data_IF_572077794910
#
_entry.id   IF_572077794910
#
_cell.length_a   1.000
_cell.length_b   1.000
_cell.length_c   1.000
_cell.angle_alpha   90.00
_cell.angle_beta   90.00
_cell.angle_gamma   90.00
#
_symmetry.space_group_name_H-M   'P 1'
#
loop_
_entity.id
_entity.type
_entity.pdbx_description
1 polymer ?
#
# COMPACT_ATOMS: atom_id res chain seq x y z
N UNK A 1 -23.56 -53.77 -11.78
CA UNK A 1 -23.61 -53.49 -10.72
C UNK A 1 -22.12 -54.38 -9.80
N UNK A 2 -22.13 -55.75 -10.04
CA UNK A 2 -21.43 -56.81 -9.78
C UNK A 2 -19.68 -56.22 -9.94
N UNK A 3 -19.74 -55.49 -10.92
CA UNK A 3 -18.30 -55.24 -11.76
C UNK A 3 -17.76 -53.70 -10.85
N UNK A 4 -18.39 -52.59 -10.24
CA UNK A 4 -17.78 -51.76 -9.36
C UNK A 4 -17.69 -52.36 -8.31
N UNK A 5 -18.37 -53.52 -7.76
CA UNK A 5 -17.84 -53.78 -6.37
C UNK A 5 -16.98 -54.37 -6.37
N UNK A 6 -16.31 -55.20 -7.45
CA UNK A 6 -14.87 -55.74 -7.21
C UNK A 6 -14.31 -55.16 -7.69
N UNK A 7 -14.18 -53.91 -8.36
CA UNK A 7 -13.19 -52.93 -8.38
C UNK A 7 -12.64 -52.05 -7.03
N UNK A 8 -13.66 -51.68 -6.53
CA UNK A 8 -13.73 -50.57 -5.28
C UNK A 8 -13.05 -51.76 -4.33
N UNK A 9 -13.32 -53.03 -3.92
CA UNK A 9 -12.67 -54.23 -3.34
C UNK A 9 -11.14 -54.24 -3.31
N UNK A 10 -11.02 -54.24 -4.52
CA UNK A 10 -9.52 -54.38 -5.25
C UNK A 10 -8.90 -53.37 -4.37
N UNK A 11 -9.04 -51.94 -4.38
CA UNK A 11 -8.80 -50.87 -4.20
C UNK A 11 -8.01 -50.35 -2.85
N UNK A 12 -9.28 -51.32 -1.96
CA UNK A 12 -9.07 -50.89 -0.76
C UNK A 12 -8.08 -51.97 -0.20
N UNK A 13 -7.98 -52.72 -0.54
CA UNK A 13 -6.68 -53.94 -0.50
C UNK A 13 -5.26 -53.30 -0.76
N UNK A 14 -4.62 -52.36 -1.85
CA UNK A 14 -4.33 -51.99 -1.93
C UNK A 14 -3.19 -50.88 -1.23
N UNK A 15 -4.49 -50.12 -0.76
CA UNK A 15 -4.24 -49.21 0.13
C UNK A 15 -3.92 -49.53 2.04
N UNK A 16 -4.98 -50.77 2.10
CA UNK A 16 -4.27 -51.28 3.15
C UNK A 16 -3.10 -52.03 3.23
N UNK A 17 -2.35 -52.90 2.44
CA UNK A 17 -0.95 -53.04 1.93
C UNK A 17 0.11 -52.13 1.85
N UNK A 18 -0.56 -51.02 1.62
CA UNK A 18 0.19 -49.77 1.30
C UNK A 18 0.56 -49.15 2.96
N UNK A 19 -0.60 -49.24 3.43
CA UNK A 19 -0.76 -48.50 5.01
C UNK A 19 0.13 -49.07 6.10
N UNK A 20 0.13 -51.06 5.85
CA UNK A 20 0.67 -52.04 6.26
C UNK A 20 2.33 -51.86 6.04
N UNK A 21 2.72 -51.45 4.90
CA UNK A 21 4.00 -51.21 4.52
C UNK A 21 4.99 -50.10 5.22
N UNK A 22 4.31 -48.86 5.31
CA UNK A 22 4.83 -48.08 6.04
C UNK A 22 4.85 -48.08 7.47
N UNK A 23 4.36 -49.36 8.02
CA UNK A 23 4.29 -49.37 9.56
C UNK A 23 5.41 -50.02 10.12
N UNK A 24 6.25 -50.88 9.46
CA UNK A 24 7.24 -51.79 9.43
C UNK A 24 8.94 -51.20 9.10
N UNK A 25 8.83 -50.04 8.41
CA UNK A 25 9.66 -49.47 8.19
C UNK A 25 10.26 -47.46 8.23
N UNK A 26 10.91 -47.20 9.71
CA UNK A 26 10.90 -46.15 9.93
C UNK A 26 12.11 -45.77 8.65
N UNK A 27 11.72 -45.69 7.39
CA UNK A 27 12.32 -44.32 6.49
C UNK A 27 12.57 -43.21 7.59
N UNK A 28 13.66 -42.87 7.60
CA UNK A 28 14.22 -41.05 7.48
C UNK A 28 14.07 -40.99 5.92
N UNK A 29 12.85 -40.58 5.56
CA UNK A 29 12.53 -39.79 4.31
C UNK A 29 12.96 -38.39 4.91
N UNK A 30 14.03 -38.21 4.42
CA UNK A 30 14.60 -36.87 4.24
C UNK A 30 14.22 -36.36 2.88
N UNK A 31 13.16 -35.60 3.60
CA UNK A 31 12.52 -34.86 2.55
C UNK A 31 13.29 -34.67 0.94
N UNK A 32 12.77 -35.42 0.43
CA UNK A 32 13.08 -35.18 -1.45
C UNK A 32 12.50 -33.81 -1.36
N UNK A 33 13.32 -32.69 -1.74
CA UNK A 33 12.79 -31.62 -2.37
C UNK A 33 12.18 -31.79 -3.56
N UNK A 34 10.64 -31.18 -3.30
CA UNK A 34 9.16 -31.64 -4.24
C UNK A 34 9.86 -30.31 -5.56
N UNK A 35 10.17 -31.38 -6.63
CA UNK A 35 9.81 -30.49 -8.21
C UNK A 35 9.55 -29.22 -8.18
N UNK A 36 8.43 -28.87 -7.61
CA UNK A 36 7.30 -28.03 -7.29
C UNK A 36 6.32 -27.75 -6.37
N UNK A 37 6.31 -26.55 -5.55
CA UNK A 37 4.97 -26.45 -4.57
C UNK A 37 3.98 -26.45 -5.18
N UNK A 38 2.42 -26.57 -4.58
CA UNK A 38 1.43 -26.19 -4.99
C UNK A 38 1.14 -25.04 -5.29
N UNK A 39 1.40 -23.72 -4.58
CA UNK A 39 1.72 -22.75 -5.12
C UNK A 39 2.13 -21.97 -6.38
N UNK A 40 3.16 -22.75 -6.70
CA UNK A 40 4.07 -22.77 -8.35
C UNK A 40 3.07 -23.06 -8.94
N UNK A 41 2.53 -24.20 -9.09
CA UNK A 41 1.94 -24.77 -9.95
C UNK A 41 0.32 -23.81 -10.30
N UNK A 42 -0.27 -22.85 -9.52
CA UNK A 42 -1.02 -21.91 -9.81
C UNK A 42 -1.47 -21.54 -10.63
N UNK A 43 -0.15 -20.81 -10.87
CA UNK A 43 -0.29 -19.97 -12.22
C UNK A 43 -0.47 -20.67 -13.86
N UNK A 44 -0.78 -21.86 -13.93
CA UNK A 44 0.02 -22.98 -14.71
C UNK A 44 -1.11 -23.84 -15.29
N UNK A 45 -1.82 -24.11 -13.87
CA UNK A 45 -3.30 -24.72 -13.93
C UNK A 45 -4.68 -23.78 -14.85
N UNK A 46 -5.37 -24.51 -15.24
CA UNK A 46 -6.25 -23.46 -15.97
C UNK A 46 -7.03 -23.03 -15.05
N UNK A 47 -7.41 -21.25 -15.60
CA UNK A 47 -7.89 -20.39 -14.96
C UNK A 47 -9.29 -20.96 -14.12
N UNK A 48 -9.88 -21.74 -14.74
CA UNK A 48 -11.00 -21.85 -13.69
C UNK A 48 -11.32 -22.56 -12.65
N UNK A 49 -10.07 -22.98 -11.86
CA UNK A 49 -9.16 -23.96 -11.09
C UNK A 49 -8.58 -22.99 -10.20
N UNK A 50 -7.49 -22.32 -11.10
CA UNK A 50 -6.38 -21.33 -10.13
C UNK A 50 -6.95 -20.10 -9.63
N UNK A 51 -7.96 -19.52 -10.62
CA UNK A 51 -7.89 -17.72 -10.33
C UNK A 51 -8.51 -17.62 -9.28
N UNK A 52 -9.68 -18.79 -8.81
CA UNK A 52 -10.20 -18.21 -7.26
C UNK A 52 -9.25 -18.41 -6.35
N UNK A 53 -8.82 -19.15 -6.60
CA UNK A 53 -7.45 -19.27 -5.03
C UNK A 53 -6.75 -18.67 -5.32
N UNK A 54 -6.01 -18.12 -6.65
CA UNK A 54 -4.60 -16.98 -6.83
C UNK A 54 -6.00 -15.60 -6.03
N UNK A 55 -6.57 -15.41 -6.35
CA UNK A 55 -7.18 -14.00 -5.99
C UNK A 55 -7.43 -14.47 -4.47
N UNK A 56 -7.50 -15.66 -4.26
CA UNK A 56 -7.87 -15.48 -2.58
C UNK A 56 -6.26 -15.13 -1.39
N UNK A 57 -5.82 -16.11 -2.62
CA UNK A 57 -4.52 -15.71 -1.67
C UNK A 57 -3.48 -14.34 -2.33
N UNK A 58 -3.44 -13.46 -3.14
CA UNK A 58 -3.17 -12.69 -3.90
C UNK A 58 -4.00 -11.21 -4.28
N UNK A 59 -3.50 -10.53 -4.45
CA UNK A 59 -4.08 -9.56 -4.69
C UNK A 59 -3.39 -7.52 -4.63
N UNK A 60 -3.75 -6.84 -4.68
CA UNK A 60 -2.59 -5.66 -5.37
C UNK A 60 -2.18 -4.90 -4.27
N UNK A 61 -2.53 -5.21 -3.12
CA UNK A 61 -1.41 -5.18 -1.89
C UNK A 61 -0.11 -6.00 -1.83
N UNK A 62 -0.08 -7.33 -2.84
CA UNK A 62 0.88 -8.01 -2.42
C UNK A 62 2.04 -7.36 -4.05
N UNK A 63 1.87 -6.01 -4.44
CA UNK A 63 2.76 -5.37 -5.01
C UNK A 63 3.83 -4.88 -3.83
N UNK A 64 3.64 -4.65 -2.82
CA UNK A 64 4.17 -3.77 -1.86
C UNK A 64 4.87 -4.95 -1.13
N UNK A 65 6.43 -4.85 -1.24
CA UNK A 65 7.50 -5.64 -0.81
C UNK A 65 7.48 -5.27 1.15
N UNK A 66 7.56 -6.67 2.39
CA UNK A 66 8.34 -6.23 3.06
C UNK A 66 9.14 -6.09 3.50
N UNK A 67 9.74 -5.27 4.54
CA UNK A 67 10.92 -5.26 5.30
C UNK A 67 11.74 -6.67 5.72
N UNK A 68 12.96 -6.94 5.80
CA UNK A 68 13.00 -8.11 6.43
C UNK A 68 14.40 -8.13 7.14
N UNK A 69 14.89 -6.63 7.25
CA UNK A 69 16.27 -6.45 7.81
C UNK A 69 16.90 -5.11 7.16
N UNK A 70 18.32 -4.49 7.41
CA UNK A 70 18.92 -4.41 7.39
C UNK A 70 20.57 -5.03 7.08
N UNK A 71 21.33 -5.02 6.02
CA UNK A 71 22.62 -5.82 6.03
C UNK A 71 23.54 -4.55 6.52
N UNK A 72 24.37 -4.65 7.72
CA UNK A 72 25.87 -4.21 8.36
C UNK A 72 26.52 -4.25 8.42
N UNK A 73 27.78 -3.54 8.35
CA UNK A 73 28.99 -4.27 7.98
C UNK A 73 29.64 -4.38 9.68
N UNK A 74 30.70 -5.24 9.09
CA UNK A 74 31.19 -5.52 10.67
C UNK A 74 30.86 -7.10 11.23
N UNK A 75 30.69 -8.38 10.78
CA UNK A 75 30.35 -9.49 11.23
C UNK A 75 28.88 -9.86 11.81
N UNK A 76 28.17 -8.73 11.52
CA UNK A 76 26.58 -8.79 11.69
C UNK A 76 25.78 -9.79 10.91
N UNK A 77 25.30 -10.83 11.08
CA UNK A 77 25.09 -11.70 9.90
C UNK A 77 23.15 -11.27 9.69
N UNK A 78 22.35 -10.49 9.44
CA UNK A 78 21.18 -10.55 9.32
C UNK A 78 20.17 -11.70 9.09
N UNK A 79 19.29 -12.46 9.54
CA UNK A 79 18.64 -13.80 9.50
C UNK A 79 17.22 -13.09 9.18
N UNK A 80 16.66 -13.79 8.30
CA UNK A 80 15.24 -13.59 7.86
C UNK A 80 14.77 -15.10 7.15
N UNK A 81 13.44 -15.57 7.03
CA UNK A 81 12.54 -16.44 6.35
C UNK A 81 12.03 -15.74 5.31
N UNK A 82 12.39 -16.18 4.27
CA UNK A 82 12.25 -15.86 2.73
C UNK A 82 10.77 -16.40 2.39
N UNK A 83 9.98 -15.88 1.24
CA UNK A 83 9.03 -16.84 0.90
C UNK A 83 9.18 -18.27 0.19
N UNK A 84 10.24 -18.12 -0.70
CA UNK A 84 10.67 -19.38 -1.34
C UNK A 84 12.02 -20.32 -0.32
N UNK A 85 12.95 -19.38 0.23
CA UNK A 85 14.18 -19.34 1.00
C UNK A 85 13.19 -19.36 2.42
N UNK A 86 13.91 -21.00 2.97
CA UNK A 86 13.30 -20.25 4.84
C UNK A 86 14.79 -20.47 5.78
N UNK A 87 15.75 -19.94 5.01
CA UNK A 87 16.98 -19.63 5.92
C UNK A 87 17.97 -18.85 4.79
N UNK A 88 17.49 -17.74 5.25
CA UNK A 88 18.79 -16.36 4.07
C UNK A 88 19.36 -16.09 5.58
N UNK A 89 20.28 -15.50 5.00
CA UNK A 89 21.47 -15.08 5.93
C UNK A 89 22.25 -13.65 4.85
N UNK A 90 22.48 -12.46 5.60
CA UNK A 90 23.23 -11.33 4.84
C UNK A 90 23.81 -10.58 5.95
N UNK A 91 25.14 -10.16 4.45
CA UNK A 91 25.87 -9.20 5.34
C UNK A 91 26.64 -8.36 4.08
N UNK A 92 27.13 -6.94 4.75
CA UNK A 92 27.94 -6.08 3.97
C UNK A 92 29.62 -6.05 4.13
N UNK A 93 29.97 -6.02 3.39
CA UNK A 93 31.73 -6.06 3.26
C UNK A 93 31.53 -4.76 2.07
N UNK A 94 32.41 -3.96 2.77
CA UNK A 94 33.47 -2.31 2.47
C UNK A 94 34.20 -2.70 1.61
N UNK A 95 34.66 -2.46 0.42
CA UNK A 95 35.56 -2.17 -0.15
C UNK A 95 36.08 -1.22 -1.08
N UNK A 96 37.37 -0.74 -1.53
CA UNK A 96 37.76 -0.29 -2.17
C UNK A 96 38.60 -0.01 -3.59
N UNK A 97 37.83 -0.93 -4.30
CA UNK A 97 38.27 -1.41 -5.72
C UNK A 97 38.80 -0.50 -6.33
N UNK A 98 37.61 0.27 -6.89
CA UNK A 98 37.75 1.67 -7.61
C UNK A 98 38.78 2.83 -7.50
N UNK A 99 39.31 2.66 -6.53
CA UNK A 99 40.05 3.71 -5.95
C UNK A 99 39.39 5.17 -5.53
N UNK A 100 37.96 5.39 -5.03
CA UNK A 100 37.43 6.38 -5.55
C UNK A 100 37.14 7.04 -3.67
N UNK A 101 37.13 8.24 -3.14
CA UNK A 101 37.09 8.43 -2.10
C UNK A 101 36.38 8.11 -1.48
N UNK A 102 35.24 7.54 -1.28
CA UNK A 102 34.03 6.68 -0.31
C UNK A 102 34.47 4.88 -0.39
N UNK A 103 34.64 4.83 -1.83
CA UNK A 103 35.14 2.97 -1.85
C UNK A 103 33.19 2.57 -2.61
N UNK A 104 33.32 1.48 -2.55
CA UNK A 104 32.14 0.70 -2.39
C UNK A 104 31.77 -0.60 -1.71
N UNK A 105 30.65 -1.30 -1.63
CA UNK A 105 30.30 -2.22 -0.88
C UNK A 105 30.03 -3.80 -1.82
N UNK A 106 30.16 -4.69 -1.20
CA UNK A 106 29.89 -6.17 -1.33
C UNK A 106 28.76 -6.51 -0.45
N UNK A 107 27.25 -6.75 -1.28
CA UNK A 107 26.49 -7.38 -0.12
C UNK A 107 26.16 -8.93 -0.67
N UNK A 108 26.47 -9.55 0.65
CA UNK A 108 26.72 -11.38 0.59
C UNK A 108 24.89 -11.39 0.73
N UNK A 109 24.58 -12.66 -0.12
CA UNK A 109 23.62 -13.08 0.48
C UNK A 109 23.30 -14.53 -0.05
N UNK A 110 23.53 -15.37 1.40
CA UNK A 110 23.09 -16.60 1.17
C UNK A 110 21.78 -17.42 1.33
N UNK A 111 21.24 -17.84 0.83
CA UNK A 111 20.02 -18.09 0.72
C UNK A 111 19.87 -19.41 0.87
N UNK A 112 19.14 -20.05 1.62
CA UNK A 112 19.15 -21.71 1.99
C UNK A 112 17.47 -22.26 1.83
N UNK A 113 17.49 -23.90 1.91
CA UNK A 113 16.69 -24.57 2.41
C UNK A 113 14.96 -23.52 1.18
N UNK A 114 15.38 -23.65 0.18
CA UNK A 114 14.20 -23.98 -0.67
C UNK A 114 13.66 -24.89 -0.54
N UNK A 115 11.82 -24.39 -0.73
CA UNK A 115 10.99 -25.49 -0.23
C UNK A 115 10.73 -26.17 -1.93
N UNK A 116 10.87 -25.68 -2.90
CA UNK A 116 10.69 -26.35 -4.27
C UNK A 116 11.83 -25.88 -5.40
N UNK A 117 12.22 -26.87 -6.33
CA UNK A 117 12.63 -26.51 -7.53
C UNK A 117 13.03 -25.19 -8.11
N UNK A 118 11.80 -25.15 -8.29
CA UNK A 118 11.39 -23.64 -9.08
C UNK A 118 11.44 -22.30 -8.13
N UNK A 119 11.94 -22.32 -7.11
CA UNK A 119 12.31 -21.55 -5.85
C UNK A 119 12.64 -20.15 -6.55
N UNK A 120 11.92 -19.00 -6.28
CA UNK A 120 12.78 -17.37 -6.61
C UNK A 120 12.04 -16.73 -5.88
N UNK A 121 12.65 -16.10 -5.14
CA UNK A 121 12.27 -15.03 -4.38
C UNK A 121 13.10 -13.31 -5.05
N UNK A 122 12.29 -12.23 -5.11
CA UNK A 122 12.22 -11.28 -5.68
C UNK A 122 12.89 -10.13 -4.24
N UNK A 123 13.98 -9.49 -4.58
CA UNK A 123 14.39 -8.44 -3.21
C UNK A 123 14.63 -6.92 -4.06
N UNK A 124 14.35 -6.06 -2.93
CA UNK A 124 14.59 -4.73 -3.61
C UNK A 124 15.34 -4.60 -2.45
N UNK A 125 16.14 -3.44 -2.52
CA UNK A 125 18.00 -2.99 -1.95
C UNK A 125 17.53 -1.62 -2.16
N UNK A 126 17.60 -1.19 -0.76
CA UNK A 126 17.77 0.46 -0.73
C UNK A 126 18.16 1.04 -0.02
N UNK A 127 19.10 2.28 0.05
CA UNK A 127 19.35 3.41 1.01
C UNK A 127 18.49 4.71 0.61
N UNK A 128 18.59 5.16 1.81
CA UNK A 128 18.36 7.17 0.97
C UNK A 128 18.53 7.66 -0.11
N UNK A 129 19.32 6.88 -0.96
CA UNK A 129 20.15 8.19 -1.91
C UNK A 129 19.69 6.76 -3.15
N UNK A 130 19.81 5.64 -3.23
CA UNK A 130 19.26 4.84 -4.26
C UNK A 130 18.58 3.49 -3.85
N UNK A 131 18.36 2.73 -4.91
CA UNK A 131 17.30 1.67 -5.00
C UNK A 131 17.57 0.84 -6.04
N UNK A 132 17.72 -0.41 -5.73
CA UNK A 132 18.11 -1.71 -6.85
C UNK A 132 17.41 -3.03 -6.35
N UNK A 133 17.22 -4.22 -7.03
CA UNK A 133 16.24 -4.74 -7.41
C UNK A 133 17.48 -5.97 -7.61
N UNK A 134 17.25 -7.06 -6.99
CA UNK A 134 17.79 -8.63 -7.68
C UNK A 134 16.64 -9.79 -7.59
N UNK A 135 16.85 -11.06 -8.09
CA UNK A 135 16.16 -12.37 -8.09
C UNK A 135 17.23 -13.20 -7.66
N UNK A 136 16.59 -14.25 -7.13
CA UNK A 136 17.63 -15.62 -6.12
C UNK A 136 16.44 -16.78 -6.47
N UNK A 137 17.38 -17.60 -7.57
CA UNK A 137 16.46 -19.27 -7.58
C UNK A 137 17.55 -20.39 -7.21
N UNK A 138 18.57 -20.13 -6.61
CA UNK A 138 19.77 -21.07 -6.30
C UNK A 138 19.88 -20.63 -4.80
N UNK A 139 19.77 -22.41 -3.98
CA UNK A 139 20.37 -21.91 -2.83
C UNK A 139 22.00 -22.06 -2.81
N UNK A 140 22.24 -20.93 -2.57
CA UNK A 140 24.21 -20.80 -2.50
C UNK A 140 23.97 -19.19 -2.23
N UNK A 141 25.26 -19.31 -1.42
CA UNK A 141 26.11 -17.46 -1.96
C UNK A 141 25.81 -16.49 -3.08
N UNK A 142 25.27 -15.82 -2.81
CA UNK A 142 25.54 -14.66 -3.86
C UNK A 142 26.00 -13.68 -3.51
N UNK A 143 26.01 -12.69 -4.52
CA UNK A 143 26.95 -10.85 -4.61
C UNK A 143 26.52 -10.18 -4.94
N UNK A 144 25.74 -8.60 -4.12
CA UNK A 144 24.84 -7.83 -5.38
C UNK A 144 26.61 -7.12 -5.24
N UNK A 145 26.67 -5.92 -6.06
CA UNK A 145 27.98 -5.24 -5.85
C UNK A 145 27.68 -3.71 -6.23
N UNK A 146 28.53 -3.14 -5.24
CA UNK A 146 27.94 -1.61 -5.23
C UNK A 146 29.46 -1.36 -5.52
N UNK A 147 29.98 -0.88 -6.41
CA UNK A 147 31.34 -0.45 -7.48
C UNK A 147 31.25 1.00 -6.64
N UNK A 148 30.91 1.85 -6.32
CA UNK A 148 30.99 3.18 -5.52
C UNK A 148 29.58 4.11 -4.64
N UNK A 149 29.97 4.70 -3.81
CA UNK A 149 28.85 5.37 -2.96
C UNK A 149 28.83 6.50 -3.57
N UNK A 150 27.24 6.95 -3.69
CA UNK A 150 27.19 8.22 -4.49
C UNK A 150 27.86 9.37 -3.78
N UNK A 151 27.58 9.70 -2.55
CA UNK A 151 28.44 10.76 -1.54
C UNK A 151 29.00 10.04 -0.13
N UNK A 152 29.50 11.21 0.54
CA UNK A 152 29.69 10.78 1.61
C UNK A 152 28.87 10.48 2.39
N UNK A 153 27.69 11.18 2.31
CA UNK A 153 26.21 10.70 3.11
C UNK A 153 25.96 9.51 3.45
N UNK A 154 26.09 8.88 2.01
CA UNK A 154 25.20 7.62 1.73
C UNK A 154 26.18 6.85 2.36
N UNK A 155 27.60 7.10 1.93
CA UNK A 155 28.88 5.97 2.90
C UNK A 155 28.60 6.37 4.27
N UNK A 156 28.53 7.05 5.01
CA UNK A 156 28.09 7.05 6.46
C UNK A 156 26.95 6.50 6.76
N UNK A 157 25.89 6.86 5.72
CA UNK A 157 24.40 6.31 6.42
C UNK A 157 24.92 4.36 6.25
N UNK A 158 25.33 4.07 5.09
CA UNK A 158 25.41 2.28 4.96
C UNK A 158 26.18 1.70 6.22
N UNK A 159 26.92 2.63 6.37
CA UNK A 159 28.45 2.73 7.29
C UNK A 159 27.48 2.39 8.77
N UNK A 160 26.37 3.48 9.28
CA UNK A 160 26.09 3.40 10.45
C UNK A 160 24.49 2.15 10.71
N UNK A 161 23.68 2.59 9.50
CA UNK A 161 22.34 2.05 9.30
C UNK A 161 22.25 0.65 8.22
N UNK A 162 23.31 0.33 7.50
CA UNK A 162 23.36 -0.48 6.64
C UNK A 162 22.36 -0.60 5.11
N UNK A 163 22.52 -1.43 4.26
CA UNK A 163 21.46 -1.20 3.09
C UNK A 163 20.00 -2.41 3.73
N UNK A 164 18.93 -1.39 3.46
CA UNK A 164 17.70 -1.97 3.79
C UNK A 164 17.05 -3.00 2.72
N UNK A 165 16.61 -4.02 3.47
CA UNK A 165 16.33 -5.09 2.50
C UNK A 165 14.66 -5.83 2.29
N UNK A 166 14.18 -5.53 1.51
CA UNK A 166 12.60 -5.74 1.62
C UNK A 166 12.50 -6.80 0.14
N UNK A 167 11.34 -8.07 1.05
CA UNK A 167 11.45 -9.18 -0.27
C UNK A 167 9.61 -8.59 -0.46
N UNK A 168 9.44 -9.29 -2.17
CA UNK A 168 8.49 -9.45 -2.24
C UNK A 168 7.62 -10.73 -1.78
N UNK A 169 6.80 -10.58 -0.93
CA UNK A 169 5.99 -11.87 -0.47
C UNK A 169 5.55 -12.55 -1.18
N UNK A 170 4.97 -12.45 -1.83
CA UNK A 170 4.23 -13.12 -3.23
C UNK A 170 5.09 -13.28 -4.32
N UNK A 171 6.46 -13.51 -4.30
CA UNK A 171 7.09 -13.91 -5.02
C UNK A 171 6.89 -13.46 -6.58
N UNK A 172 8.17 -13.57 -7.92
CA UNK A 172 7.58 -13.21 -9.28
C UNK A 172 6.32 -13.46 -9.31
N UNK A 173 5.88 -14.19 -9.41
CA UNK A 173 4.77 -14.68 -10.44
C UNK A 173 3.62 -13.68 -9.26
N UNK A 174 3.54 -13.75 -8.43
CA UNK A 174 2.30 -13.04 -7.49
C UNK A 174 2.30 -11.93 -7.46
N UNK A 175 3.86 -11.58 -7.95
CA UNK A 175 4.15 -9.88 -7.96
C UNK A 175 3.46 -9.35 -9.11
N UNK A 176 3.50 -10.06 -10.62
CA UNK A 176 3.14 -9.88 -11.87
C UNK A 176 1.83 -10.25 -11.58
N UNK A 177 1.12 -11.04 -10.88
CA UNK A 177 -0.69 -10.92 -10.40
C UNK A 177 -0.64 -9.70 -9.98
N UNK A 178 0.20 -9.37 -8.55
CA UNK A 178 -0.74 -8.26 -8.40
C UNK A 178 -0.27 -6.74 -9.11
N UNK A 179 0.69 -6.51 -9.99
CA UNK A 179 0.56 -5.56 -11.06
C UNK A 179 -0.83 -5.36 -11.75
N UNK A 180 -1.48 -6.93 -12.11
CA UNK A 180 -2.43 -7.32 -12.99
C UNK A 180 -3.62 -6.74 -11.80
N UNK A 181 -3.45 -6.68 -10.77
CA UNK A 181 -4.65 -6.47 -9.99
C UNK A 181 -4.95 -4.89 -9.59
N UNK A 182 -3.85 -4.50 -9.77
CA UNK A 182 -4.02 -2.67 -9.00
C UNK A 182 -4.37 -2.15 -10.38
N UNK A 183 -4.41 -2.80 -11.34
CA UNK A 183 -4.70 -1.63 -12.96
C UNK A 183 -5.95 -1.85 -12.78
N UNK A 184 -7.33 -2.86 -12.69
CA UNK A 184 -8.21 -2.09 -12.62
C UNK A 184 -9.19 -0.99 -11.28
N UNK A 185 -8.32 -0.92 -10.55
CA UNK A 185 -8.68 -0.37 -9.20
C UNK A 185 -8.64 1.71 -9.30
N UNK A 186 -8.10 1.63 -10.84
CA UNK A 186 -8.31 3.20 -11.12
C UNK A 186 -9.38 3.35 -12.18
N UNK A 187 -9.73 2.43 -12.57
CA UNK A 187 -10.65 2.41 -13.88
C UNK A 187 -12.26 2.41 -13.36
N UNK A 188 -12.68 3.50 -14.67
CA UNK A 188 -14.47 3.26 -14.07
C UNK A 188 -15.20 2.46 -15.04
N UNK A 189 -15.22 1.36 -14.26
CA UNK A 189 -16.41 0.62 -14.74
C UNK A 189 -16.10 -0.49 -13.45
N UNK A 190 -17.28 -1.29 -14.10
CA UNK A 190 -17.50 -2.12 -13.10
C UNK A 190 -16.63 -3.28 -12.62
N UNK A 191 -15.74 -3.86 -13.35
CA UNK A 191 -14.66 -4.49 -12.65
C UNK A 191 -13.71 -3.67 -11.99
N UNK A 192 -13.57 -2.76 -12.42
CA UNK A 192 -12.79 -1.31 -11.41
C UNK A 192 -13.76 -1.12 -9.81
N UNK A 193 -15.12 -1.13 -9.76
CA UNK A 193 -15.61 -1.31 -8.80
C UNK A 193 -16.16 -2.21 -7.80
N UNK A 194 -15.74 -3.41 -8.63
CA UNK A 194 -15.94 -4.47 -7.66
C UNK A 194 -14.23 -5.00 -7.14
N UNK A 195 -13.14 -4.72 -7.83
CA UNK A 195 -12.31 -4.76 -7.24
C UNK A 195 -11.80 -3.65 -6.14
N UNK A 196 -12.13 -2.31 -6.28
CA UNK A 196 -12.43 -1.68 -5.45
C UNK A 196 -13.08 -1.75 -3.80
N UNK A 197 -14.39 -2.98 -4.14
CA UNK A 197 -14.62 -3.23 -3.03
C UNK A 197 -14.56 -4.61 -2.62
N UNK A 198 -13.39 -5.37 -3.46
CA UNK A 198 -12.72 -6.47 -3.18
C UNK A 198 -11.65 -6.29 -1.97
N UNK A 199 -11.00 -5.22 -2.84
CA UNK A 199 -9.75 -4.37 -1.78
C UNK A 199 -10.23 -4.31 -0.38
N UNK A 200 -11.04 -3.29 -0.12
CA UNK A 200 -11.58 -2.54 1.14
C UNK A 200 -11.87 -4.03 1.95
N UNK A 201 -12.89 -5.26 1.56
CA UNK A 201 -13.38 -6.21 2.02
C UNK A 201 -12.04 -7.02 2.78
N UNK A 202 -11.52 -7.24 1.35
CA UNK A 202 -9.92 -8.24 2.43
C UNK A 202 -8.89 -7.52 3.43
N UNK A 203 -8.85 -6.06 2.87
CA UNK A 203 -7.92 -5.57 3.46
C UNK A 203 -8.66 -4.63 5.03
N UNK A 204 -9.62 -4.03 5.09
CA UNK A 204 -10.43 -3.46 6.08
C UNK A 204 -11.77 -4.73 7.09
N UNK A 205 -12.01 -5.49 6.05
CA UNK A 205 -13.31 -6.37 6.07
C UNK A 205 -14.66 -5.51 6.13
N UNK A 206 -14.45 -4.50 5.50
CA UNK A 206 -15.67 -3.20 5.16
C UNK A 206 -16.59 -4.07 4.03
N UNK A 207 -17.80 -3.69 4.43
CA UNK A 207 -19.11 -4.30 3.55
C UNK A 207 -19.84 -3.26 3.02
N UNK A 208 -20.06 -2.75 1.38
CA UNK A 208 -21.13 -2.26 1.10
C UNK A 208 -21.82 -2.65 0.91
N UNK A 209 -22.77 -2.26 1.04
CA UNK A 209 -24.61 -2.61 0.77
C UNK A 209 -25.31 -1.88 -0.36
N UNK A 210 -25.96 -2.58 -1.33
CA UNK A 210 -26.52 -1.58 -2.15
C UNK A 210 -27.50 -1.34 -1.40
N UNK A 211 -27.92 0.00 -1.38
CA UNK A 211 -29.39 0.40 -0.60
C UNK A 211 -30.45 0.13 -1.58
N UNK A 212 -31.82 -0.42 -1.71
CA UNK A 212 -33.18 -0.54 -2.29
C UNK A 212 -33.22 0.40 -2.87
N UNK A 213 -33.59 0.53 -3.94
CA UNK A 213 -34.51 1.43 -4.82
C UNK A 213 -36.17 1.65 -4.67
N UNK A 214 -36.35 3.05 -4.61
CA UNK A 214 -35.76 4.30 -4.92
C UNK A 214 -34.89 4.79 -4.35
N UNK A 215 -33.62 5.17 -4.37
CA UNK A 215 -32.56 6.00 -3.61
C UNK A 215 -33.42 7.78 -3.21
N UNK A 216 -33.87 7.85 -2.10
CA UNK A 216 -35.02 9.24 -1.86
C UNK A 216 -34.07 9.85 -0.62
N UNK A 217 -33.86 11.09 -0.53
CA UNK A 217 -33.27 11.56 0.88
C UNK A 217 -34.45 12.16 1.16
N UNK A 218 -34.89 12.19 2.61
CA UNK A 218 -36.08 13.55 3.08
C UNK A 218 -35.14 14.52 3.59
N UNK A 219 -34.04 15.15 3.12
CA UNK A 219 -33.27 15.88 3.41
C UNK A 219 -33.25 17.03 2.27
N UNK A 220 -33.83 18.03 2.98
CA UNK A 220 -33.36 19.55 1.66
C UNK A 220 -32.92 20.36 2.07
N UNK A 221 -32.06 21.32 1.05
CA UNK A 221 -31.23 22.08 1.40
C UNK A 221 -31.21 22.84 2.51
N UNK A 222 -32.51 23.50 3.08
CA UNK A 222 -32.90 23.80 4.24
C UNK A 222 -32.61 23.14 5.39
N UNK A 223 -32.31 21.80 5.80
CA UNK A 223 -31.92 21.06 6.40
C UNK A 223 -30.42 21.20 6.81
N UNK A 224 -29.92 21.40 6.05
CA UNK A 224 -28.09 21.81 6.17
C UNK A 224 -28.02 22.58 6.52
N UNK A 225 -27.30 23.11 7.98
CA UNK A 225 -26.25 24.35 8.56
C UNK A 225 -25.22 24.56 8.57
N UNK A 226 -24.81 25.54 8.53
CA UNK A 226 -23.06 25.98 8.90
C UNK A 226 -22.53 24.85 10.10
N UNK A 227 -21.35 23.82 9.76
CA UNK A 227 -20.83 23.52 10.34
C UNK A 227 -20.99 21.60 10.24
N UNK A 228 -22.11 21.37 9.14
CA UNK A 228 -22.31 20.20 8.68
C UNK A 228 -21.62 19.66 7.66
N UNK A 229 -21.17 18.41 8.21
CA UNK A 229 -19.74 17.92 7.58
C UNK A 229 -20.21 16.78 6.09
N UNK A 230 -19.88 16.94 5.59
CA UNK A 230 -20.46 15.50 3.80
C UNK A 230 -18.76 15.18 4.28
N UNK A 231 -19.13 13.87 4.05
CA UNK A 231 -18.54 12.48 3.85
C UNK A 231 -18.45 11.95 2.50
N UNK A 232 -17.95 11.79 1.88
CA UNK A 232 -17.71 11.30 0.31
C UNK A 232 -16.52 10.36 0.19
N UNK A 233 -17.43 9.33 -0.61
CA UNK A 233 -16.81 8.21 -0.22
C UNK A 233 -16.79 7.50 -2.30
N UNK A 234 -16.05 7.48 -2.92
CA UNK A 234 -15.61 7.44 -4.17
C UNK A 234 -15.30 5.98 -4.38
N UNK A 235 -15.59 4.66 -4.90
CA UNK A 235 -15.72 3.95 -5.28
C UNK A 235 -15.18 3.47 -6.76
N UNK A 236 -15.13 3.87 -7.83
CA UNK A 236 -15.11 4.34 -9.24
C UNK A 236 -14.32 4.83 -9.66
N UNK A 237 -13.63 4.50 -10.72
CA UNK A 237 -12.70 5.23 -11.34
C UNK A 237 -10.84 5.61 -10.96
N UNK A 238 -10.76 6.96 -10.91
CA UNK A 238 -8.89 6.89 -10.58
C UNK A 238 -9.19 7.79 -9.52
N UNK A 239 -10.06 8.37 -8.90
CA UNK A 239 -10.71 8.86 -7.86
C UNK A 239 -10.73 7.83 -6.62
N UNK A 240 -11.87 6.80 -7.39
CA UNK A 240 -12.08 5.81 -6.49
C UNK A 240 -10.89 4.64 -6.23
N UNK A 241 -10.01 4.40 -7.11
CA UNK A 241 -9.10 3.89 -6.57
C UNK A 241 -8.12 4.87 -5.47
N UNK A 242 -7.64 5.64 -5.63
CA UNK A 242 -6.97 6.64 -4.90
C UNK A 242 -7.40 6.31 -3.31
N UNK A 243 -9.54 6.74 -3.53
CA UNK A 243 -9.59 6.51 -2.02
C UNK A 243 -9.97 5.44 -1.50
N UNK A 244 -9.58 4.54 -2.53
CA UNK A 244 -10.02 2.91 -2.01
C UNK A 244 -8.52 2.70 -0.88
N UNK A 245 -7.05 3.13 -1.11
CA UNK A 245 -6.23 3.35 -0.96
C UNK A 245 -5.96 4.08 0.40
N UNK A 246 -6.49 5.25 0.51
CA UNK A 246 -6.86 6.31 1.21
C UNK A 246 -7.34 5.79 2.87
N UNK A 247 -8.33 5.41 2.40
CA UNK A 247 -9.57 4.81 3.20
C UNK A 247 -8.41 3.23 3.85
N UNK A 248 -7.83 2.25 3.09
CA UNK A 248 -6.93 1.45 3.74
C UNK A 248 -6.06 2.08 4.91
N UNK A 249 -5.06 2.68 3.99
CA UNK A 249 -4.44 3.89 5.22
C UNK A 249 -4.73 4.23 6.36
N UNK A 250 -6.00 5.05 6.49
CA UNK A 250 -6.24 5.71 7.17
C UNK A 250 -7.20 4.90 8.39
N UNK A 251 -8.01 3.81 8.04
CA UNK A 251 -8.79 2.93 8.80
C UNK A 251 -10.23 3.38 8.39
N UNK A 252 -10.99 4.85 7.04
CA UNK A 252 -11.88 5.95 7.55
C UNK A 252 -12.99 5.02 5.98
N UNK A 253 -13.77 5.18 5.97
CA UNK A 253 -15.19 4.58 4.86
C UNK A 253 -15.16 5.77 4.11
N UNK A 254 -14.73 7.07 4.00
CA UNK A 254 -14.61 8.22 3.20
C UNK A 254 -13.01 8.48 2.95
N UNK A 255 -12.90 8.80 1.68
CA UNK A 255 -11.78 9.67 1.16
C UNK A 255 -11.52 11.00 0.97
N UNK A 256 -12.93 11.84 0.78
CA UNK A 256 -12.76 13.27 0.97
C UNK A 256 -13.91 13.65 1.49
N UNK A 257 -13.72 14.58 2.26
CA UNK A 257 -14.54 15.63 3.00
C UNK A 257 -14.87 16.85 2.84
N UNK A 258 -16.25 17.23 2.97
CA UNK A 258 -15.98 19.02 2.61
C UNK A 258 -16.89 19.46 3.60
N UNK A 259 -16.96 21.20 4.37
CA UNK A 259 -18.22 21.34 5.18
C UNK A 259 -19.35 22.65 4.55
N UNK A 260 -20.53 22.46 5.50
CA UNK A 260 -21.03 23.48 4.78
C UNK A 260 -21.13 24.67 5.58
N UNK A 261 -21.45 25.97 4.67
CA UNK A 261 -21.35 27.27 5.80
C UNK A 261 -22.87 27.95 4.99
N UNK A 262 -23.49 28.93 5.58
CA UNK A 262 -24.44 29.58 5.26
C UNK A 262 -23.83 31.05 5.47
N UNK A 263 -24.13 31.79 4.52
CA UNK A 263 -23.77 33.41 4.60
C UNK A 263 -24.69 34.22 5.48
N UNK A 264 -24.51 35.31 5.53
CA UNK A 264 -25.92 36.43 5.89
C UNK A 264 -27.24 36.78 5.28
N UNK A 265 -27.16 35.61 3.96
CA UNK A 265 -28.40 36.10 2.79
C UNK A 265 -29.32 34.38 3.06
N UNK A 266 -28.40 33.80 4.01
CA UNK A 266 -29.17 32.20 4.48
C UNK A 266 -28.54 31.06 3.48
N UNK A 267 -27.74 31.69 2.42
CA UNK A 267 -27.20 30.70 1.12
C UNK A 267 -26.21 30.07 1.49
N UNK A 268 -26.35 28.53 0.82
CA UNK A 268 -25.91 27.57 1.30
C UNK A 268 -24.43 27.34 -0.01
N UNK A 269 -23.11 27.06 1.07
CA UNK A 269 -21.81 27.09 0.33
C UNK A 269 -20.98 26.12 1.05
N UNK A 270 -19.93 25.17 0.12
CA UNK A 270 -19.39 23.85 0.25
C UNK A 270 -17.89 24.77 0.28
N UNK A 271 -17.09 24.30 1.69
CA UNK A 271 -15.80 24.19 1.67
C UNK A 271 -15.17 23.20 1.44
N UNK A 272 -14.17 22.94 0.87
CA UNK A 272 -13.41 21.69 0.49
C UNK A 272 -11.92 21.37 0.14
N UNK A 273 -11.31 20.84 0.18
CA UNK A 273 -9.52 20.70 -0.43
C UNK A 273 -9.35 20.15 -1.66
N UNK A 274 -9.50 19.92 -2.87
CA UNK A 274 -9.29 18.54 -4.13
C UNK A 274 -9.98 19.25 -4.91
N UNK A 275 -10.43 20.70 -5.26
CA UNK A 275 -10.98 21.05 -6.11
C UNK A 275 -10.13 21.70 -6.95
N UNK A 276 -10.45 21.51 -8.62
CA UNK A 276 -9.88 21.48 -9.65
C UNK A 276 -9.91 22.99 -9.95
N UNK A 277 -9.08 24.10 -10.16
CA UNK A 277 -9.03 25.08 -10.94
C UNK A 277 -9.02 25.15 -12.23
N UNK A 278 -9.26 26.05 -12.94
CA UNK A 278 -9.13 26.23 -14.68
C UNK A 278 -7.66 26.00 -15.16
N UNK A 279 -6.32 25.94 -14.21
CA UNK A 279 -5.57 25.79 -14.60
C UNK A 279 -4.79 24.29 -13.97
N UNK A 280 -5.84 23.39 -13.81
CA UNK A 280 -5.58 22.01 -13.52
C UNK A 280 -4.84 21.58 -12.29
N UNK A 281 -5.29 22.98 -11.13
CA UNK A 281 -4.23 22.83 -10.03
C UNK A 281 -5.35 22.46 -9.19
N UNK A 282 -5.19 21.54 -8.05
CA UNK A 282 -5.74 21.25 -6.48
C UNK A 282 -5.78 22.59 -5.63
N UNK A 283 -6.96 23.23 -5.45
CA UNK A 283 -6.99 24.00 -4.78
C UNK A 283 -7.77 23.89 -3.02
N UNK A 284 -8.10 24.77 -2.44
CA UNK A 284 -9.10 25.05 -1.45
C UNK A 284 -9.82 26.14 -2.30
N UNK A 285 -11.27 25.48 -1.98
CA UNK A 285 -12.05 26.27 -2.67
C UNK A 285 -13.56 26.57 -1.84
N UNK A 286 -14.23 27.24 -2.16
CA UNK A 286 -15.40 27.68 -1.27
C UNK A 286 -16.73 27.94 -2.29
N UNK A 287 -17.39 27.04 -2.36
CA UNK A 287 -18.63 27.34 -3.86
C UNK A 287 -19.87 27.29 -3.58
N UNK A 288 -20.77 27.99 -4.39
CA UNK A 288 -22.40 27.66 -4.21
C UNK A 288 -22.90 25.99 -4.16
N UNK A 289 -23.53 25.96 -3.28
CA UNK A 289 -23.79 24.53 -2.83
C UNK A 289 -24.59 24.26 -4.00
N UNK A 290 -25.18 24.92 -5.17
CA UNK A 290 -25.60 24.31 -6.43
C UNK A 290 -24.75 23.99 -7.17
N UNK A 291 -23.74 24.75 -7.71
CA UNK A 291 -22.44 24.51 -8.16
C UNK A 291 -22.10 23.23 -7.72
N UNK A 292 -21.77 23.05 -6.24
CA UNK A 292 -20.66 21.48 -6.33
C UNK A 292 -21.81 20.45 -6.19
N UNK A 293 -22.79 20.66 -5.79
CA UNK A 293 -23.91 19.73 -6.03
C UNK A 293 -24.36 19.27 -7.50
N UNK A 294 -24.59 20.21 -8.66
CA UNK A 294 -24.41 20.03 -9.63
C UNK A 294 -23.24 19.18 -10.34
N UNK A 295 -22.17 19.31 -9.59
CA UNK A 295 -20.66 18.70 -9.86
C UNK A 295 -20.90 17.47 -9.32
N UNK A 296 -21.07 17.01 -8.11
CA UNK A 296 -21.62 15.16 -8.07
C UNK A 296 -22.09 14.93 -8.56
N UNK A 297 -23.55 15.62 -9.09
CA UNK A 297 -24.25 14.83 -9.43
C UNK A 297 -24.40 14.30 -10.90
N UNK A 298 -23.62 15.27 -11.56
CA UNK A 298 -23.89 15.44 -13.27
C UNK A 298 -22.15 15.24 -13.90
N UNK A 299 -20.81 15.92 -13.49
CA UNK A 299 -19.48 15.40 -13.43
C UNK A 299 -18.81 14.99 -13.14
N UNK A 300 -18.99 14.40 -11.60
CA UNK A 300 -17.83 13.83 -11.06
C UNK A 300 -18.18 11.87 -11.48
N UNK A 301 -17.48 11.68 -11.95
CA UNK A 301 -17.63 10.40 -13.16
C UNK A 301 -17.73 9.35 -11.56
N UNK A 302 -17.02 9.56 -10.53
CA UNK A 302 -16.78 8.34 -9.92
C UNK A 302 -18.19 7.85 -9.33
N UNK A 303 -19.08 8.74 -9.13
CA UNK A 303 -20.92 8.71 -8.55
C UNK A 303 -20.30 8.43 -6.89
N UNK A 304 -19.93 9.44 -6.61
CA UNK A 304 -19.52 9.29 -5.23
C UNK A 304 -20.72 9.16 -4.20
N UNK A 305 -20.67 8.00 -2.68
CA UNK A 305 -21.42 7.92 -2.15
C UNK A 305 -21.22 9.56 -0.99
N UNK A 306 -22.28 10.31 -1.07
CA UNK A 306 -21.94 11.20 0.00
C UNK A 306 -22.95 10.74 1.37
N UNK A 307 -22.61 11.30 2.58
CA UNK A 307 -23.28 11.41 3.66
C UNK A 307 -22.84 12.59 4.34
N UNK A 308 -24.54 13.33 4.87
CA UNK A 308 -24.91 14.04 5.51
C UNK A 308 -24.42 13.86 7.35
N UNK A 309 -23.54 14.37 7.62
CA UNK A 309 -23.34 14.35 9.28
C UNK A 309 -23.63 15.48 9.85
N UNK A 310 -24.66 15.98 10.24
CA UNK A 310 -25.40 16.62 10.81
C UNK A 310 -24.66 16.87 12.08
N UNK A 311 -24.08 18.26 12.89
CA UNK A 311 -23.79 18.95 14.21
C UNK A 311 -24.55 18.34 15.24
N UNK A 312 -24.26 18.01 16.14
CA UNK A 312 -25.33 17.36 17.20
C UNK A 312 -25.88 19.09 17.97
N UNK A 313 -26.88 19.29 18.21
CA UNK A 313 -27.61 20.21 18.91
C UNK A 313 -26.98 21.28 19.95
N UNK A 314 -26.31 20.51 20.82
CA UNK A 314 -24.97 21.07 21.43
C UNK A 314 -24.21 21.73 21.32
N UNK A 315 -23.63 20.59 20.24
CA UNK A 315 -22.49 21.21 19.88
C UNK A 315 -22.33 22.51 18.28
N UNK A 316 -23.91 22.39 17.70
CA UNK A 316 -24.23 23.81 16.65
C UNK A 316 -24.33 24.37 17.53
N UNK A 317 -25.13 24.75 18.76
CA UNK A 317 -25.20 25.95 19.87
C UNK A 317 -23.93 26.77 19.95
N UNK A 318 -22.44 25.82 19.90
CA UNK A 318 -21.25 26.54 20.24
C UNK A 318 -20.62 26.78 18.76
N UNK A 319 -20.83 26.45 17.39
CA UNK A 319 -20.38 26.92 16.60
C UNK A 319 -20.45 28.20 16.08
N UNK A 320 -18.95 28.68 16.02
CA UNK A 320 -18.97 30.33 15.52
C UNK A 320 -18.88 30.65 14.29
N UNK A 321 -19.99 30.66 13.60
CA UNK A 321 -20.58 31.06 12.11
C UNK A 321 -19.34 32.06 11.37
N UNK A 322 -18.91 33.06 12.34
CA UNK A 322 -18.25 34.35 11.63
C UNK A 322 -17.20 33.60 11.81
N UNK A 323 -16.56 33.09 12.91
CA UNK A 323 -14.55 32.34 12.96
C UNK A 323 -14.44 31.55 11.74
N UNK A 324 -15.76 31.02 11.26
CA UNK A 324 -15.40 29.77 10.20
C UNK A 324 -15.39 30.31 9.16
N UNK A 325 -16.02 31.29 8.86
CA UNK A 325 -15.92 32.12 7.42
C UNK A 325 -14.70 32.98 7.12
N UNK A 326 -14.04 33.65 8.04
CA UNK A 326 -13.03 34.46 8.49
C UNK A 326 -11.77 32.94 7.92
N UNK A 327 -11.99 31.85 8.69
CA UNK A 327 -10.93 30.89 8.80
C UNK A 327 -11.18 30.21 6.90
N UNK A 328 -12.29 30.05 6.41
CA UNK A 328 -12.64 29.40 5.16
C UNK A 328 -12.04 30.48 4.16
N UNK A 329 -12.72 31.80 4.53
CA UNK A 329 -11.63 33.12 3.27
C UNK A 329 -10.32 33.20 3.45
N UNK A 330 -10.32 33.12 4.28
CA UNK A 330 -8.41 33.14 4.41
C UNK A 330 -7.88 32.10 3.67
N UNK A 331 -8.35 30.21 3.21
CA UNK A 331 -8.15 29.57 2.66
C UNK A 331 -8.58 29.58 1.45
N UNK A 332 -9.65 30.13 0.97
CA UNK A 332 -10.25 29.86 -0.33
C UNK A 332 -8.83 30.11 -1.41
N UNK A 333 -8.58 29.84 -2.28
CA UNK A 333 -7.61 30.10 -3.45
C UNK A 333 -6.35 29.24 -2.64
N UNK A 334 -6.20 29.01 -2.07
CA UNK A 334 -4.56 28.39 -1.24
C UNK A 334 -4.50 26.67 -1.79
N UNK A 335 -3.16 26.16 -2.17
CA UNK A 335 -2.61 25.43 -2.59
C UNK A 335 -3.87 24.02 -2.20
N UNK A 336 -3.90 22.83 -2.23
CA UNK A 336 -4.43 21.68 -1.79
C UNK A 336 -3.38 21.30 -0.17
N UNK A 337 -4.11 20.85 0.48
CA UNK A 337 -3.60 20.52 2.11
C UNK A 337 -2.85 19.37 1.76
N UNK A 338 -1.14 19.12 1.09
CA UNK A 338 -0.71 18.21 0.95
C UNK A 338 0.13 18.04 2.16
N UNK A 339 0.56 19.18 3.01
CA UNK A 339 0.67 19.00 4.26
C UNK A 339 0.11 17.83 5.36
N UNK A 340 -1.13 17.85 5.08
CA UNK A 340 -1.46 16.75 6.19
C UNK A 340 -2.07 15.27 5.51
N UNK A 341 -1.56 15.59 4.42
CA UNK A 341 -2.36 13.80 3.50
C UNK A 341 -1.18 12.89 3.98
N UNK A 342 0.13 12.91 3.78
CA UNK A 342 0.99 11.62 4.67
C UNK A 342 0.59 11.35 5.41
N UNK A 343 0.83 12.54 6.77
CA UNK A 343 1.00 11.91 8.07
C UNK A 343 -1.03 11.90 8.75
N UNK A 344 -1.58 11.93 7.83
CA UNK A 344 -3.09 11.23 8.49
C UNK A 344 -3.14 9.65 8.79
N UNK A 345 -1.85 9.11 8.17
CA UNK A 345 -1.95 7.78 8.64
C UNK A 345 -0.48 7.10 9.02
N UNK A 346 0.52 8.12 8.82
CA UNK A 346 1.93 8.06 9.23
C UNK A 346 2.35 8.38 10.63
N UNK A 347 1.33 8.30 11.73
CA UNK A 347 1.35 9.18 12.55
C UNK A 347 1.75 8.59 14.02
N UNK A 348 2.60 7.45 13.62
CA UNK A 348 2.77 6.45 14.96
C UNK A 348 3.96 5.74 14.22
N UNK A 349 5.27 5.34 14.90
CA UNK A 349 6.49 4.80 14.51
C UNK A 349 6.25 3.55 13.87
N UNK A 350 5.12 2.49 14.27
CA UNK A 350 5.02 1.46 13.77
C UNK A 350 3.53 0.85 14.09
N UNK A 351 2.62 1.80 15.14
CA UNK A 351 1.67 1.07 15.23
C UNK A 351 0.35 1.40 14.59
N UNK A 352 0.50 2.01 13.44
CA UNK A 352 -0.71 3.16 12.35
C UNK A 352 -0.40 2.62 11.02
N UNK A 353 0.51 1.29 10.52
CA UNK A 353 0.42 1.01 9.12
C UNK A 353 -0.32 -0.23 9.07
N UNK A 354 -0.81 -0.09 7.76
CA UNK A 354 -1.30 -1.41 7.57
C UNK A 354 -0.32 -2.41 6.80
N UNK A 355 -0.51 -3.57 7.41
CA UNK A 355 0.46 -4.58 6.84
C UNK A 355 0.49 -4.82 5.39
N UNK A 356 1.57 -5.11 4.08
CA UNK A 356 2.76 -4.75 4.90
C UNK A 356 3.74 -3.61 4.86
N UNK A 357 2.82 -2.64 4.80
CA UNK A 357 3.50 -1.46 5.04
C UNK A 357 4.18 -1.41 6.26
N UNK A 358 5.55 -0.41 6.33
CA UNK A 358 5.83 -0.42 7.45
C UNK A 358 6.53 1.15 7.03
N UNK A 359 7.43 1.73 8.51
CA UNK A 359 8.11 3.01 8.41
C UNK A 359 9.38 3.00 7.65
N UNK A 360 9.90 1.55 7.09
CA UNK A 360 11.14 1.54 6.58
C UNK A 360 10.61 1.41 5.21
N UNK A 361 9.77 0.86 4.29
CA UNK A 361 8.98 1.15 3.28
C UNK A 361 8.46 2.82 2.61
N UNK A 362 7.91 3.11 3.45
CA UNK A 362 7.10 4.46 3.38
C UNK A 362 8.58 5.16 3.39
N UNK A 363 9.14 5.30 4.13
CA UNK A 363 10.69 6.20 4.02
C UNK A 363 11.67 5.81 2.79
N UNK A 364 11.51 4.16 2.36
CA UNK A 364 12.18 4.00 1.56
C UNK A 364 11.74 4.58 -0.08
N UNK A 365 10.39 4.21 -0.23
CA UNK A 365 9.35 5.26 -1.38
C UNK A 365 9.60 6.22 -1.48
N UNK A 366 9.49 7.09 -0.04
CA UNK A 366 10.22 8.54 -0.28
C UNK A 366 10.82 8.96 -0.78
N UNK A 367 11.96 8.10 -0.79
CA UNK A 367 13.34 8.47 -1.08
C UNK A 367 13.58 8.44 -2.65
N UNK A 368 12.57 7.49 -3.06
CA UNK A 368 12.39 6.89 -4.24
C UNK A 368 11.75 8.07 -5.13
N UNK A 369 10.50 8.88 -4.47
CA UNK A 369 9.79 9.93 -4.98
C UNK A 369 10.10 10.99 -4.97
N UNK A 370 10.82 11.18 -3.95
CA UNK A 370 11.50 12.86 -4.11
C UNK A 370 12.71 12.94 -5.03
N UNK A 371 13.08 11.93 -5.86
CA UNK A 371 14.17 12.13 -7.06
C UNK A 371 13.02 11.99 -8.34
N UNK A 372 12.14 11.51 -8.11
CA UNK A 372 11.23 11.40 -9.85
C UNK A 372 10.29 12.33 -9.40
N UNK A 373 9.44 12.61 -8.64
CA UNK A 373 9.06 14.17 -8.21
C UNK A 373 9.26 15.04 -7.02
N UNK A 374 10.15 15.44 -7.70
CA UNK A 374 10.65 16.52 -6.40
C UNK A 374 10.19 17.27 -5.45
N UNK A 375 9.36 18.24 -6.31
CA UNK A 375 8.42 19.23 -5.92
C UNK A 375 7.03 18.58 -5.07
N UNK A 376 6.84 17.47 -5.81
CA UNK A 376 5.27 17.06 -4.94
C UNK A 376 5.63 16.56 -3.84
N UNK A 377 6.86 15.64 -3.68
CA UNK A 377 7.43 14.85 -2.73
C UNK A 377 7.58 16.14 -1.74
N UNK A 378 8.19 17.13 -1.63
CA UNK A 378 8.61 18.21 -1.10
C UNK A 378 7.80 18.49 -0.26
N UNK A 379 5.89 18.98 -1.06
CA UNK A 379 4.75 19.40 -0.64
C UNK A 379 4.46 18.52 0.42
N UNK A 380 4.72 17.31 -0.04
CA UNK A 380 3.46 16.18 1.12
C UNK A 380 4.44 16.52 2.14
N UNK A 381 5.90 16.55 2.44
CA UNK A 381 6.73 16.09 3.11
C UNK A 381 7.48 16.53 3.58
N UNK A 382 8.16 17.77 3.31
CA UNK A 382 8.84 18.63 4.13
C UNK A 382 8.74 19.69 4.75
N UNK A 383 7.19 20.43 3.47
CA UNK A 383 6.13 21.30 4.29
C UNK A 383 5.39 20.63 5.48
N UNK A 384 5.27 19.61 5.84
CA UNK A 384 4.42 18.60 6.37
C UNK A 384 5.28 18.93 8.00
N UNK A 385 6.74 18.25 7.70
CA UNK A 385 7.54 18.00 8.77
C UNK A 385 7.89 19.57 9.20
N UNK A 386 7.89 20.67 8.45
CA UNK A 386 8.21 22.06 8.68
C UNK A 386 7.76 22.83 9.90
N UNK A 387 5.84 21.97 9.70
CA UNK A 387 4.42 22.60 10.17
C UNK A 387 4.63 21.85 11.39
N UNK A 388 4.55 20.76 11.70
CA UNK A 388 5.10 19.78 12.80
C UNK A 388 5.98 20.23 13.36
N UNK A 389 7.06 20.31 13.27
CA UNK A 389 8.43 20.72 13.96
C UNK A 389 8.37 22.29 14.24
N UNK A 390 7.79 23.31 13.19
CA UNK A 390 7.87 24.47 14.05
C UNK A 390 9.28 25.63 13.33
N UNK A 391 9.67 24.70 12.30
CA UNK A 391 10.71 25.25 11.11
C UNK A 391 10.25 25.60 10.15
N UNK A 392 11.17 26.07 8.91
CA UNK A 392 10.71 26.97 7.62
C UNK A 392 12.47 26.50 6.64
N UNK A 393 12.98 25.75 6.87
CA UNK A 393 14.12 25.35 6.24
C UNK A 393 14.24 23.96 6.78
N UNK A 394 13.25 23.09 6.92
CA UNK A 394 13.75 21.57 6.98
C UNK A 394 13.42 20.95 5.30
N UNK A 395 14.61 20.05 5.40
CA UNK A 395 15.04 19.50 4.30
C UNK A 395 14.58 17.89 4.64
N UNK A 396 13.61 16.90 4.25
CA UNK A 396 13.91 15.76 4.19
C UNK A 396 15.27 14.93 4.30
N UNK A 397 15.89 15.14 3.22
CA UNK A 397 17.23 14.49 2.95
C UNK A 397 18.39 15.28 4.00
N UNK A 398 18.40 15.89 4.41
CA UNK A 398 19.20 15.93 5.70
C UNK A 398 18.63 15.20 6.94
N UNK A 399 17.57 14.79 7.32
CA UNK A 399 17.43 14.08 8.47
C UNK A 399 17.48 12.60 7.98
N UNK A 400 17.45 11.85 7.43
CA UNK A 400 17.90 10.34 6.81
C UNK A 400 19.43 10.10 7.51
N UNK A 401 20.29 11.78 7.45
CA UNK A 401 21.76 11.71 7.36
C UNK A 401 22.09 11.17 8.70
N UNK A 402 21.12 11.79 9.68
CA UNK A 402 21.36 11.80 11.15
C UNK A 402 20.79 10.24 11.85
#
# INVERSE_FOLDING_TARGET
MQILIKKFTSLFWVIEVLGFLGMFFPLQIHALKAPFHPSDVLPVLPRQVSWPILNYLNGAADLLPSFVGAALPANNTLDWKGACFYQNTAWLEFHNKTGSQFGGGTLHLKISHAHSWTCMDLYIFATPYRVTWDYYFLSREHTLEFNEWDSEAEYEYVKHKGISIFLMQAGMLGTLQALWDVFPLFTNTGWGENSNLGFLKKHMGASFEQRPQPWVTNVSVDDIHSGDFLAISKIRGRWGGFETLEKWVSGAYAGHTAVCLRDSEGKLWVGESGHEDKEGRDIIAIMPWEEWWEFELKKDDANPHIALLPLRPDIRAKFNETAAWEYARSMDGKPYGYHNLIFSWIDTIDGNYPPPLDAHLVASVMTVWSQIQPSYAANMWNEALNKRLGTKVFSWTCYLIR
#
